data_IF_440436732562
#
_entry.id   IF_440436732562
#
_cell.length_a   1.000
_cell.length_b   1.000
_cell.length_c   1.000
_cell.angle_alpha   90.00
_cell.angle_beta   90.00
_cell.angle_gamma   90.00
#
_symmetry.space_group_name_H-M   'P 1'
#
loop_
_entity.id
_entity.type
_entity.pdbx_description
1 polymer ?
#
# COMPACT_ATOMS: atom_id res chain seq x y z
N UNK A 1 -7.86 -0.48 14.64
CA UNK A 1 -6.73 -1.22 13.83
C UNK A 1 -6.91 -2.88 13.99
N UNK A 2 -7.42 -3.52 14.60
CA UNK A 2 -7.16 -5.07 15.04
C UNK A 2 -8.10 -5.28 14.00
N UNK A 3 -9.34 -4.85 13.19
CA UNK A 3 -10.67 -5.19 12.67
C UNK A 3 -9.98 -4.74 11.01
N UNK A 4 -9.71 -6.51 10.27
CA UNK A 4 -9.27 -6.24 8.96
C UNK A 4 -10.65 -5.66 8.30
N UNK A 5 -11.97 -5.93 8.81
CA UNK A 5 -13.23 -5.49 7.66
C UNK A 5 -13.59 -3.71 7.70
N UNK A 6 -12.50 -2.89 8.78
CA UNK A 6 -12.09 -1.53 9.14
C UNK A 6 -11.20 -1.16 8.61
N UNK A 7 -10.25 -2.20 8.18
CA UNK A 7 -8.79 -1.23 7.29
C UNK A 7 -9.17 -1.83 5.97
N UNK A 8 -10.12 -2.50 5.47
CA UNK A 8 -10.12 -2.96 3.52
C UNK A 8 -11.47 -3.02 3.77
N UNK A 9 -11.73 -2.23 2.35
CA UNK A 9 -13.04 -2.60 2.27
C UNK A 9 -13.66 -3.38 1.50
N UNK A 10 -12.99 -4.46 1.44
CA UNK A 10 -13.27 -5.86 0.56
C UNK A 10 -13.06 -7.40 1.45
N UNK A 11 -14.04 -8.47 1.72
CA UNK A 11 -13.70 -9.20 2.42
C UNK A 11 -12.96 -10.19 1.93
N UNK A 12 -12.20 -9.93 0.35
CA UNK A 12 -11.38 -10.69 -0.48
C UNK A 12 -9.93 -9.73 -1.12
N UNK A 13 -8.49 -9.90 -0.86
CA UNK A 13 -7.82 -9.35 -1.19
C UNK A 13 -7.64 -9.64 -2.71
N UNK A 14 -7.86 -9.33 -3.81
CA UNK A 14 -7.51 -9.75 -4.80
C UNK A 14 -5.86 -10.11 -5.15
N UNK A 15 -5.85 -11.07 -6.22
CA UNK A 15 -4.07 -11.37 -6.40
C UNK A 15 -3.85 -11.48 -7.70
N UNK A 16 -2.96 -12.02 -8.12
CA UNK A 16 -2.23 -11.68 -9.93
C UNK A 16 -3.11 -12.25 -10.45
N UNK A 17 -4.81 -13.05 -10.20
CA UNK A 17 -5.20 -13.29 -11.42
C UNK A 17 -6.54 -11.98 -11.24
N UNK A 18 -6.84 -11.38 -10.04
CA UNK A 18 -7.63 -10.47 -9.77
C UNK A 18 -7.00 -9.22 -9.71
N UNK A 19 -6.52 -8.39 -10.95
CA UNK A 19 -5.89 -7.06 -10.96
C UNK A 19 -7.06 -5.81 -10.48
N UNK A 20 -8.23 -6.21 -10.75
CA UNK A 20 -9.58 -5.26 -10.59
C UNK A 20 -9.44 -4.91 -9.10
N UNK A 21 -9.37 -6.21 -8.29
CA UNK A 21 -9.49 -6.34 -6.43
C UNK A 21 -8.23 -5.94 -6.27
N UNK A 22 -7.54 -6.63 -6.37
CA UNK A 22 -6.29 -5.97 -6.03
C UNK A 22 -5.75 -4.45 -6.21
N UNK A 23 -6.25 -3.82 -7.84
CA UNK A 23 -5.91 -2.53 -7.57
C UNK A 23 -6.27 -2.00 -6.40
N UNK A 24 -7.66 -1.96 -6.54
CA UNK A 24 -8.89 -0.94 -5.73
C UNK A 24 -8.53 -1.27 -3.89
N UNK A 25 -8.48 -2.12 -3.42
CA UNK A 25 -7.58 -2.61 -2.52
C UNK A 25 -6.31 -1.63 -1.71
N UNK A 26 -4.92 -2.46 -3.27
CA UNK A 26 -3.85 -1.61 -2.76
C UNK A 26 -3.77 -0.21 -2.85
N UNK A 27 -4.08 0.45 -3.68
CA UNK A 27 -4.46 1.59 -3.86
C UNK A 27 -4.73 2.44 -2.56
N UNK A 28 -5.99 1.71 -1.46
CA UNK A 28 -6.03 2.36 -0.39
C UNK A 28 -5.18 1.85 0.74
N UNK A 29 -4.85 0.67 0.68
CA UNK A 29 -3.33 0.39 2.02
C UNK A 29 -2.62 1.26 1.91
N UNK A 30 -1.66 1.41 0.51
CA UNK A 30 -0.79 2.30 0.95
C UNK A 30 -0.85 3.81 0.85
N UNK A 31 -2.27 4.57 0.68
CA UNK A 31 -3.05 5.73 0.80
C UNK A 31 -3.41 6.34 1.89
N UNK A 32 -4.34 5.03 2.58
CA UNK A 32 -5.15 5.67 4.16
C UNK A 32 -4.66 4.55 4.72
N UNK A 33 -4.30 3.31 4.69
CA UNK A 33 -3.75 3.05 5.95
C UNK A 33 -2.84 3.71 6.98
N UNK A 34 -3.69 3.70 8.25
CA UNK A 34 -3.06 4.54 9.25
C UNK A 34 -1.27 3.88 9.61
N UNK A 35 -1.48 2.53 9.74
CA UNK A 35 -0.25 1.63 10.22
C UNK A 35 1.11 2.12 8.83
N UNK A 36 0.77 2.24 7.76
CA UNK A 36 1.63 2.64 6.51
C UNK A 36 1.72 4.14 6.61
N UNK A 37 1.38 4.97 7.26
CA UNK A 37 1.15 6.56 7.02
C UNK A 37 2.13 6.93 8.26
N UNK A 38 2.01 5.93 9.69
CA UNK A 38 2.74 5.92 10.50
C UNK A 38 4.67 5.93 9.60
N UNK A 39 4.95 5.14 8.85
CA UNK A 39 6.06 5.03 8.65
C UNK A 39 7.33 6.40 8.62
N UNK A 40 6.06 7.83 7.95
CA UNK A 40 6.67 9.15 7.60
C UNK A 40 6.52 10.22 9.37
N UNK A 41 5.40 9.69 9.98
CA UNK A 41 5.44 10.45 11.30
C UNK A 41 5.29 9.21 12.65
N UNK A 42 6.67 8.59 12.81
CA UNK A 42 6.82 7.56 13.71
C UNK A 42 6.91 8.11 15.41
N UNK A 43 6.83 7.13 16.44
CA UNK A 43 6.93 7.27 17.59
C UNK A 43 8.13 7.49 18.09
N UNK A 44 8.80 8.13 19.30
CA UNK A 44 10.29 8.78 19.46
C UNK A 44 11.28 7.80 19.48
N UNK A 45 12.14 7.75 19.00
CA UNK A 45 13.58 7.39 18.91
C UNK A 45 13.79 6.32 16.89
N UNK A 46 12.54 6.94 16.61
CA UNK A 46 12.13 5.63 15.20
C UNK A 46 12.89 6.87 14.12
N UNK A 47 13.22 6.44 13.34
CA UNK A 47 13.42 7.22 12.14
C UNK A 47 12.79 7.30 11.05
N UNK A 48 12.32 8.37 10.66
CA UNK A 48 11.03 8.21 9.74
C UNK A 48 11.47 7.43 8.30
N UNK A 49 10.73 6.75 7.92
CA UNK A 49 10.75 6.27 6.13
C UNK A 49 11.22 7.82 4.88
N UNK A 50 12.29 7.12 3.93
CA UNK A 50 13.04 8.19 3.47
C UNK A 50 11.73 9.22 2.11
N UNK A 51 11.79 10.14 1.88
CA UNK A 51 10.81 10.98 1.08
C UNK A 51 9.66 11.42 1.88
N UNK A 52 8.77 11.32 1.14
CA UNK A 52 7.21 11.13 0.86
C UNK A 52 6.47 10.37 1.05
N UNK A 53 5.35 9.83 2.25
CA UNK A 53 4.40 9.46 1.69
C UNK A 53 3.84 9.43 0.41
N UNK A 54 3.16 10.96 0.19
CA UNK A 54 2.73 11.04 -1.32
C UNK A 54 3.55 10.51 -2.44
N UNK A 55 5.14 10.70 -2.33
CA UNK A 55 6.11 10.11 -3.49
C UNK A 55 5.95 8.34 -3.28
N UNK A 56 6.00 7.64 -2.49
CA UNK A 56 5.45 6.87 -2.00
C UNK A 56 4.00 6.40 -2.77
N UNK A 57 3.22 6.65 -2.70
CA UNK A 57 1.78 6.09 -2.90
C UNK A 57 1.79 6.45 -4.13
N UNK A 58 2.39 7.87 -4.77
CA UNK A 58 2.18 8.16 -6.08
C UNK A 58 3.55 6.43 -6.96
N UNK A 59 4.63 6.44 -6.26
CA UNK A 59 5.31 5.04 -6.97
C UNK A 59 4.31 4.30 -7.23
N UNK A 60 4.08 3.37 -6.46
CA UNK A 60 2.98 2.30 -5.71
C UNK A 60 1.79 2.54 -6.94
N UNK A 61 1.18 3.18 -7.03
CA UNK A 61 0.15 3.66 -8.39
C UNK A 61 0.46 2.98 -9.72
N UNK A 62 1.80 3.65 -9.93
CA UNK A 62 2.55 3.81 -11.01
C UNK A 62 2.82 2.01 -11.22
N UNK A 63 3.26 1.27 -10.25
CA UNK A 63 3.96 0.18 -10.19
C UNK A 63 2.35 -0.75 -10.82
N UNK A 64 1.22 -0.38 -9.72
CA UNK A 64 0.03 -0.98 -9.66
C UNK A 64 -0.93 -1.03 -11.31
N UNK A 65 -0.41 0.29 -11.86
CA UNK A 65 -1.09 0.54 -13.35
C UNK A 65 -0.03 -0.32 -13.83
N UNK A 66 1.36 -0.57 -14.30
CA UNK A 66 1.59 -1.01 -14.97
C UNK A 66 1.37 -2.83 -15.21
N UNK A 67 0.68 -3.45 -14.22
CA UNK A 67 0.34 -4.61 -14.20
C UNK A 67 1.44 -5.11 -12.84
N UNK A 68 1.69 -4.40 -11.79
CA UNK A 68 2.48 -4.80 -10.42
C UNK A 68 3.40 -5.41 -10.83
N UNK A 69 4.41 -5.81 -11.76
CA UNK A 69 5.27 -6.72 -12.29
C UNK A 69 6.48 -7.18 -11.35
N UNK A 70 6.23 -8.65 -10.83
CA UNK A 70 7.59 -9.14 -10.25
C UNK A 70 8.99 -8.40 -10.77
N UNK A 71 10.25 -8.46 -10.12
CA UNK A 71 11.51 -7.69 -10.61
C UNK A 71 11.97 -9.34 -11.40
N UNK A 72 12.93 -8.96 -12.20
CA UNK A 72 13.20 -9.69 -13.62
C UNK A 72 14.55 -10.71 -13.30
N UNK A 73 15.14 -9.36 -11.87
CA UNK A 73 16.35 -10.11 -10.96
C UNK A 73 15.79 -10.54 -9.63
N UNK A 74 17.29 -11.28 -9.20
CA UNK A 74 16.81 -12.42 -7.76
C UNK A 74 17.97 -11.49 -6.99
#
# INVERSE_FOLDING_TARGET
WLNPRLNSFLAQRGGRDDMKTFKKEFEHHVSDDPLVRWAWNPGPGRTPAPGTHAQFAKAMSVWINGGAPCPTES
#
